data_IF_787391231935
#
_entry.id   IF_787391231935
#
_cell.length_a   1.000
_cell.length_b   1.000
_cell.length_c   1.000
_cell.angle_alpha   90.00
_cell.angle_beta   90.00
_cell.angle_gamma   90.00
#
_symmetry.space_group_name_H-M   'P 1'
#
loop_
_entity.id
_entity.type
_entity.pdbx_description
1 polymer ?
#
# COMPACT_ATOMS: atom_id res chain seq x y z
N UNK A 1 -24.68 -24.06 12.06
CA UNK A 1 -24.67 -23.63 11.98
C UNK A 1 -23.60 -22.51 11.33
N UNK A 2 -23.74 -22.91 11.93
CA UNK A 2 -23.61 -21.93 11.68
C UNK A 2 -23.08 -20.98 11.77
N UNK A 3 -23.08 -21.22 11.43
CA UNK A 3 -22.42 -20.12 11.53
C UNK A 3 -22.76 -19.21 11.66
N UNK A 4 -22.80 -18.93 12.30
CA UNK A 4 -22.61 -17.66 12.05
C UNK A 4 -22.89 -17.15 12.30
N UNK A 5 -23.01 -17.93 12.95
CA UNK A 5 -23.58 -16.27 12.68
C UNK A 5 -22.74 -15.26 12.25
N UNK A 6 -21.67 -14.84 12.76
CA UNK A 6 -21.31 -13.79 11.98
C UNK A 6 -20.52 -14.21 10.46
N UNK A 7 -20.93 -13.30 9.44
CA UNK A 7 -20.70 -13.12 8.47
C UNK A 7 -18.91 -12.51 8.24
N UNK A 8 -18.26 -13.58 7.57
CA UNK A 8 -17.00 -13.09 7.72
C UNK A 8 -17.37 -11.99 6.96
N UNK A 9 -16.28 -11.04 7.20
CA UNK A 9 -15.72 -9.17 6.67
C UNK A 9 -15.10 -9.85 5.23
N UNK A 10 -16.03 -9.00 4.48
CA UNK A 10 -15.98 -9.02 3.19
C UNK A 10 -14.49 -8.01 3.03
N UNK A 11 -13.22 -8.98 2.26
CA UNK A 11 -12.10 -8.11 2.31
C UNK A 11 -12.48 -7.75 1.03
N UNK A 12 -11.53 -6.56 0.11
CA UNK A 12 -11.37 -6.00 -0.58
C UNK A 12 -9.97 -6.04 -1.43
N UNK A 13 -10.11 -6.69 -2.37
CA UNK A 13 -8.29 -6.91 -3.25
C UNK A 13 -7.92 -6.87 -4.02
N UNK A 14 -7.25 -5.90 -4.56
CA UNK A 14 -7.22 -5.45 -5.93
C UNK A 14 -5.55 -5.57 -6.07
N UNK A 15 -4.89 -5.73 -7.57
CA UNK A 15 -4.13 -5.94 -7.98
C UNK A 15 -3.42 -5.34 -9.01
N UNK A 16 -2.66 -4.57 -9.67
CA UNK A 16 -2.27 -4.02 -10.87
C UNK A 16 0.00 -4.02 -11.11
N UNK A 17 -0.08 -3.79 -12.38
CA UNK A 17 1.25 -3.87 -12.54
C UNK A 17 1.49 -2.48 -13.39
N UNK A 18 3.18 -1.79 -13.58
CA UNK A 18 2.94 -0.90 -14.25
C UNK A 18 4.62 -0.89 -14.64
N UNK A 19 4.87 -0.31 -15.91
CA UNK A 19 6.44 -0.62 -15.93
C UNK A 19 7.04 1.03 -15.81
N UNK A 20 8.03 1.29 -14.92
CA UNK A 20 8.49 2.28 -14.57
C UNK A 20 9.95 2.40 -15.49
N UNK A 21 10.45 3.61 -16.44
CA UNK A 21 11.43 3.84 -16.39
C UNK A 21 12.43 4.30 -15.69
N UNK A 22 12.92 3.72 -14.82
CA UNK A 22 13.91 3.76 -13.76
C UNK A 22 14.27 2.17 -13.54
N UNK A 23 15.80 2.39 -13.40
CA UNK A 23 16.40 0.86 -12.65
C UNK A 23 15.40 0.28 -11.81
N UNK A 24 15.74 -0.92 -11.20
CA UNK A 24 15.26 -1.82 -9.56
C UNK A 24 15.62 -0.79 -8.46
N UNK A 25 16.78 -0.59 -8.08
CA UNK A 25 17.16 0.46 -7.48
C UNK A 25 16.71 1.58 -6.91
N UNK A 26 16.62 2.29 -7.84
CA UNK A 26 15.88 3.92 -7.94
C UNK A 26 14.23 3.32 -6.97
N UNK A 27 13.65 2.46 -8.19
CA UNK A 27 12.32 2.45 -8.02
C UNK A 27 11.82 2.06 -6.50
N UNK A 28 12.76 0.79 -6.03
CA UNK A 28 12.98 0.54 -4.70
C UNK A 28 12.60 1.12 -3.79
N UNK A 29 14.31 2.08 -3.64
CA UNK A 29 14.23 3.25 -3.17
C UNK A 29 12.88 3.89 -2.66
N UNK A 30 12.40 4.73 -3.86
CA UNK A 30 11.30 5.62 -3.63
C UNK A 30 10.35 4.76 -2.67
N UNK A 31 10.02 3.74 -2.97
CA UNK A 31 8.71 3.20 -2.20
C UNK A 31 9.38 2.84 -0.53
N UNK A 32 10.51 2.52 -0.26
CA UNK A 32 11.41 2.63 1.26
C UNK A 32 10.74 4.14 2.08
N UNK A 33 10.46 4.92 0.69
CA UNK A 33 10.40 6.70 1.41
C UNK A 33 8.76 6.66 2.05
N UNK A 34 8.52 5.85 3.04
CA UNK A 34 6.95 5.51 3.72
C UNK A 34 6.13 7.50 3.48
N UNK A 35 6.98 8.30 4.09
CA UNK A 35 6.80 9.55 4.80
C UNK A 35 6.40 10.11 2.50
N UNK A 36 6.44 9.83 1.77
CA UNK A 36 6.22 9.93 1.02
C UNK A 36 5.26 9.52 0.06
N UNK A 37 4.76 8.49 0.66
CA UNK A 37 3.16 7.86 -0.51
C UNK A 37 2.30 8.56 -0.44
N UNK A 38 1.86 9.90 0.35
CA UNK A 38 0.84 10.55 0.38
C UNK A 38 1.06 11.08 -1.65
N UNK A 39 2.08 11.28 -1.97
CA UNK A 39 1.90 12.11 -3.12
C UNK A 39 1.57 10.99 -4.55
N UNK A 40 1.57 9.73 -4.72
CA UNK A 40 0.90 8.60 -5.14
C UNK A 40 0.02 7.91 -4.73
N UNK A 41 -0.37 7.45 -3.24
CA UNK A 41 -1.43 7.05 -2.84
C UNK A 41 -2.19 7.96 -1.97
N UNK A 42 -3.29 8.30 -2.76
CA UNK A 42 -3.76 9.99 -2.63
C UNK A 42 -4.53 9.45 -1.07
N UNK A 43 -5.39 8.14 -0.96
CA UNK A 43 -6.05 7.44 0.26
C UNK A 43 -5.11 8.23 1.97
N UNK A 44 -4.14 8.22 1.58
CA UNK A 44 -2.90 8.22 2.95
C UNK A 44 -2.49 9.89 2.67
N UNK A 45 -3.14 10.87 3.08
CA UNK A 45 -2.87 11.88 3.62
C UNK A 45 -1.69 12.14 4.32
N UNK A 46 -1.06 11.16 5.19
CA UNK A 46 -0.09 11.55 6.05
C UNK A 46 0.55 10.11 6.83
N UNK A 47 2.30 10.53 6.79
CA UNK A 47 2.63 9.21 7.20
C UNK A 47 3.59 9.71 8.56
N UNK A 48 3.80 9.17 9.81
CA UNK A 48 4.53 9.54 10.42
C UNK A 48 5.46 7.99 10.80
N UNK A 49 6.81 8.27 10.79
CA UNK A 49 7.66 7.03 11.44
C UNK A 49 7.99 7.08 12.37
N UNK A 50 7.38 5.87 13.42
CA UNK A 50 7.83 5.54 14.78
C UNK A 50 8.69 4.54 15.29
N UNK A 51 9.13 3.57 14.64
CA UNK A 51 10.54 3.08 14.71
C UNK A 51 10.89 2.60 13.41
N UNK A 52 11.98 1.65 12.93
CA UNK A 52 12.40 1.11 12.16
C UNK A 52 11.19 0.52 11.02
N UNK A 53 10.26 -0.02 11.57
CA UNK A 53 9.30 -1.36 11.33
C UNK A 53 7.63 -0.85 10.95
N UNK A 54 7.77 0.48 11.64
CA UNK A 54 5.95 0.78 12.47
C UNK A 54 5.75 2.56 11.78
N UNK A 55 4.71 2.67 11.36
CA UNK A 55 4.56 4.26 10.86
C UNK A 55 2.96 4.26 11.20
N UNK A 56 2.50 5.20 11.25
CA UNK A 56 1.33 6.07 11.34
C UNK A 56 1.10 6.82 10.40
N UNK A 57 -0.20 6.35 9.42
CA UNK A 57 -0.70 6.86 8.52
C UNK A 57 -2.08 7.52 8.77
N UNK A 58 -2.47 8.29 8.13
CA UNK A 58 -3.24 9.31 8.25
C UNK A 58 -4.28 8.75 7.05
N UNK A 59 -5.13 7.68 6.81
CA UNK A 59 -6.29 7.56 5.80
C UNK A 59 -7.44 8.52 5.36
N UNK A 60 -7.92 8.88 4.53
CA UNK A 60 -8.91 9.76 4.35
C UNK A 60 -9.93 9.01 3.12
N UNK A 61 -10.60 8.92 3.17
CA UNK A 61 -11.36 8.58 2.31
C UNK A 61 -13.15 8.49 2.62
N UNK A 62 -13.78 8.53 1.44
CA UNK A 62 -15.44 9.18 2.07
C UNK A 62 -16.08 10.04 3.06
N UNK A 63 -14.73 11.00 3.03
CA UNK A 63 -15.33 12.16 3.96
C UNK A 63 -15.27 12.03 5.12
N UNK A 64 -14.32 10.90 5.28
CA UNK A 64 -14.17 10.14 7.07
C UNK A 64 -12.19 9.97 7.12
N UNK A 65 -11.67 10.22 7.96
CA UNK A 65 -10.26 10.20 8.69
C UNK A 65 -10.24 9.37 9.66
N UNK A 66 -9.20 8.13 9.23
CA UNK A 66 -8.44 7.45 9.80
C UNK A 66 -7.22 7.56 10.57
N UNK A 67 -6.90 6.96 11.75
CA UNK A 67 -5.26 7.00 12.03
C UNK A 67 -5.08 5.37 11.92
N UNK A 68 -4.09 4.75 11.35
CA UNK A 68 -3.73 3.32 11.51
C UNK A 68 -2.28 3.32 11.37
N UNK A 69 -1.64 2.44 12.58
CA UNK A 69 -0.23 1.96 13.00
C UNK A 69 0.05 0.91 12.03
N UNK A 70 0.92 1.05 10.75
CA UNK A 70 1.50 0.04 10.17
C UNK A 70 2.84 -0.50 10.20
N UNK A 71 2.76 -2.17 9.96
CA UNK A 71 3.66 -2.38 10.05
C UNK A 71 4.44 -2.99 9.04
N UNK A 72 5.97 -3.13 8.91
CA UNK A 72 6.68 -3.58 7.66
C UNK A 72 6.94 -5.00 8.14
N UNK A 73 6.11 -6.24 7.17
CA UNK A 73 6.04 -7.17 7.62
C UNK A 73 7.36 -7.92 6.35
N UNK A 74 7.78 -7.15 5.45
CA UNK A 74 8.90 -8.09 4.93
C UNK A 74 9.65 -6.94 3.89
N UNK A 75 10.58 -7.00 4.22
CA UNK A 75 11.55 -6.21 3.05
C UNK A 75 12.84 -7.29 2.63
N UNK A 76 12.50 -7.32 1.21
CA UNK A 76 13.37 -8.12 0.40
C UNK A 76 13.88 -7.30 -0.77
N UNK A 77 15.24 -6.44 -0.80
CA UNK A 77 15.81 -5.61 -0.96
C UNK A 77 15.57 -6.03 -3.01
N UNK A 78 14.87 -5.01 -3.42
CA UNK A 78 14.83 -4.52 -5.22
C UNK A 78 13.64 -5.80 -5.29
N UNK A 79 12.83 -6.64 -4.94
CA UNK A 79 12.67 -7.42 -4.75
C UNK A 79 11.02 -7.29 -4.03
N UNK A 80 11.08 -6.86 -3.04
CA UNK A 80 9.60 -7.08 -2.56
C UNK A 80 9.32 -6.03 -0.80
N UNK A 81 8.34 -5.30 -0.70
CA UNK A 81 7.62 -4.87 0.09
C UNK A 81 6.30 -5.65 0.78
N UNK A 82 6.39 -5.95 1.58
CA UNK A 82 4.86 -6.09 2.31
C UNK A 82 4.69 -5.27 3.55
N UNK A 83 2.95 -4.72 3.96
CA UNK A 83 3.33 -3.99 5.17
C UNK A 83 1.76 -4.65 5.03
N UNK A 84 1.04 -4.34 6.88
CA UNK A 84 -0.30 -4.44 7.07
C UNK A 84 -0.38 -3.20 8.46
N UNK A 85 -2.09 -3.10 8.34
CA UNK A 85 -2.14 -2.16 9.84
C UNK A 85 -1.93 -3.31 10.74
N UNK A 86 -1.76 -2.60 11.57
CA UNK A 86 -1.82 -3.16 13.54
C UNK A 86 -3.41 -3.31 13.87
N UNK A 87 -3.61 -4.58 14.46
CA UNK A 87 -4.75 -4.65 15.25
C UNK A 87 -5.66 -3.26 15.60
N UNK A 88 -5.93 -3.00 16.08
CA UNK A 88 -6.68 -1.68 16.71
C UNK A 88 -7.98 -1.75 17.29
N UNK A 89 -7.64 -1.73 19.10
CA UNK A 89 -9.14 -1.99 19.58
C UNK A 89 -10.06 -1.11 19.63
N UNK A 90 -10.21 0.18 18.80
CA UNK A 90 -11.32 0.97 18.52
C UNK A 90 -11.71 0.93 17.53
N UNK A 91 -11.25 0.54 16.56
CA UNK A 91 -11.71 0.12 15.18
C UNK A 91 -11.18 -1.12 14.87
N UNK A 92 -11.55 -2.73 15.89
CA UNK A 92 -10.93 -3.77 15.13
C UNK A 92 -11.14 -4.59 14.01
N UNK A 93 -12.14 -3.53 12.73
CA UNK A 93 -12.82 -4.06 11.48
C UNK A 93 -11.77 -3.18 10.90
N UNK A 94 -11.12 -2.63 10.82
CA UNK A 94 -10.09 -1.75 10.09
C UNK A 94 -8.95 -2.47 9.51
N UNK A 95 -8.65 -3.02 8.48
CA UNK A 95 -7.98 -3.58 7.86
C UNK A 95 -6.94 -3.34 6.58
N UNK A 96 -5.68 -3.07 6.44
CA UNK A 96 -5.75 -3.13 5.11
C UNK A 96 -4.05 -3.67 5.15
N UNK A 97 -3.62 -4.49 3.87
CA UNK A 97 -2.40 -4.51 3.35
C UNK A 97 -2.13 -4.33 1.95
N UNK A 98 -0.59 -4.14 2.38
CA UNK A 98 0.03 -3.94 0.68
C UNK A 98 1.14 -4.81 0.47
N UNK A 99 1.09 -5.36 -0.55
CA UNK A 99 2.35 -5.62 -1.35
C UNK A 99 2.83 -5.22 -2.33
N UNK A 100 3.86 -4.77 -2.75
CA UNK A 100 4.49 -4.29 -3.63
C UNK A 100 6.27 -5.18 -4.12
N UNK A 101 5.75 -5.42 -5.29
CA UNK A 101 6.80 -6.44 -6.08
C UNK A 101 7.67 -5.61 -6.88
N UNK A 102 8.94 -6.04 -7.41
CA UNK A 102 9.71 -5.55 -8.05
C UNK A 102 10.65 -6.06 -9.08
N UNK A 103 10.09 -5.60 -10.38
CA UNK A 103 11.29 -7.09 -11.25
C UNK A 103 11.68 -6.34 -12.45
N UNK A 104 13.39 -6.27 -12.57
CA UNK A 104 14.19 -5.73 -13.29
C UNK A 104 13.85 -6.15 -14.68
N UNK A 105 13.80 -4.99 -15.83
CA UNK A 105 13.60 -5.47 -17.17
C UNK A 105 14.78 -5.13 -17.82
N UNK A 106 14.67 -5.74 -19.39
CA UNK A 106 15.98 -5.98 -20.36
C UNK A 106 16.45 -4.35 -20.46
N UNK A 107 15.67 -3.56 -20.74
CA UNK A 107 16.01 -2.22 -21.16
C UNK A 107 15.97 -1.07 -19.69
N UNK A 108 16.46 -1.63 -18.69
CA UNK A 108 16.46 -1.67 -17.35
C UNK A 108 15.62 -0.23 -17.05
N UNK A 109 14.41 -0.79 -17.30
CA UNK A 109 12.98 -0.49 -16.57
C UNK A 109 12.44 -1.49 -15.52
N UNK A 110 11.94 -1.09 -14.86
CA UNK A 110 11.08 -2.02 -13.46
C UNK A 110 9.76 -2.31 -14.02
N UNK A 111 9.19 -3.42 -13.63
CA UNK A 111 7.70 -3.72 -13.57
C UNK A 111 7.81 -3.57 -12.11
N UNK A 112 6.56 -2.80 -11.79
CA UNK A 112 5.60 -2.69 -10.32
C UNK A 112 4.65 -3.23 -10.28
N UNK A 113 4.52 -4.16 -8.88
CA UNK A 113 3.16 -4.99 -8.86
C UNK A 113 3.50 -4.35 -7.45
N UNK A 114 1.82 -3.80 -7.69
CA UNK A 114 1.26 -3.08 -6.52
C UNK A 114 -0.67 -4.36 -5.88
N UNK A 115 -0.06 -4.82 -5.01
CA UNK A 115 -1.89 -5.58 -4.59
C UNK A 115 -1.99 -4.91 -2.88
N UNK A 116 -3.06 -4.24 -3.16
CA UNK A 116 -3.98 -3.82 -1.80
C UNK A 116 -5.07 -4.46 -1.48
N UNK A 117 -5.11 -4.61 -0.52
CA UNK A 117 -5.81 -5.67 0.26
C UNK A 117 -6.48 -4.48 1.58
N UNK A 118 -7.94 -4.55 1.58
CA UNK A 118 -8.71 -3.88 2.92
C UNK A 118 -9.81 -3.81 3.04
N UNK A 119 -10.55 -3.78 4.47
CA UNK A 119 -11.90 -3.72 4.82
C UNK A 119 -12.81 -2.81 4.86
N UNK A 120 -11.88 -1.84 3.91
CA UNK A 120 -12.59 -0.50 4.12
C UNK A 120 -13.78 -0.81 2.51
N UNK A 121 -14.11 -1.79 2.27
CA UNK A 121 -15.22 -1.57 1.05
C UNK A 121 -14.01 -1.15 0.10
N UNK A 122 -14.40 -1.13 -1.11
CA UNK A 122 -13.47 -0.66 -2.68
C UNK A 122 -13.16 0.58 -2.34
N UNK A 123 -12.82 1.38 -1.60
CA UNK A 123 -12.58 2.86 -1.18
C UNK A 123 -11.06 2.82 -1.40
N UNK A 124 -10.33 2.07 -0.92
CA UNK A 124 -8.50 1.73 -0.84
C UNK A 124 -8.22 1.24 -2.17
N UNK A 125 -8.75 -0.02 -2.29
CA UNK A 125 -8.00 -1.19 -3.18
C UNK A 125 -8.40 -0.99 -4.79
N UNK A 126 -9.63 -0.49 -5.20
CA UNK A 126 -10.15 -0.52 -6.28
C UNK A 126 -9.31 0.92 -7.10
N UNK A 127 -8.48 1.37 -6.35
CA UNK A 127 -7.60 2.73 -6.80
C UNK A 127 -6.07 2.16 -7.13
N UNK A 128 -5.85 0.84 -7.19
CA UNK A 128 -4.44 0.35 -7.64
C UNK A 128 -4.05 0.99 -8.51
N UNK A 129 -4.63 0.57 -9.94
CA UNK A 129 -4.21 1.86 -11.12
C UNK A 129 -3.61 3.13 -11.23
N UNK A 130 -4.49 3.99 -10.22
CA UNK A 130 -4.48 5.40 -9.98
C UNK A 130 -2.97 5.69 -9.50
N UNK A 131 -2.81 4.63 -8.23
CA UNK A 131 -2.08 4.74 -7.69
C UNK A 131 -0.28 4.59 -7.95
N UNK A 132 -0.34 3.55 -9.00
CA UNK A 132 0.37 2.96 -9.82
C UNK A 132 0.90 4.05 -10.91
N UNK A 133 -0.32 4.80 -11.78
CA UNK A 133 0.19 5.69 -12.72
C UNK A 133 0.48 7.21 -11.88
N UNK A 134 -0.30 7.20 -10.88
CA UNK A 134 0.68 8.14 -9.90
C UNK A 134 2.16 8.51 -9.45
N UNK A 135 2.47 7.14 -9.18
CA UNK A 135 3.61 6.92 -8.97
C UNK A 135 4.87 6.50 -10.20
N UNK A 136 4.13 6.45 -11.52
CA UNK A 136 4.44 6.68 -12.66
C UNK A 136 5.43 8.35 -12.81
N UNK A 137 3.98 8.40 -12.76
CA UNK A 137 4.75 10.70 -12.96
C UNK A 137 5.23 11.02 -11.94
N UNK A 138 5.16 10.70 -10.43
CA UNK A 138 6.21 10.87 -9.73
C UNK A 138 7.68 10.45 -9.94
N UNK A 139 8.33 9.35 -10.18
CA UNK A 139 9.55 9.03 -11.00
C UNK A 139 9.87 9.18 -12.40
N UNK A 140 9.30 9.68 -13.29
CA UNK A 140 9.29 9.65 -14.40
C UNK A 140 9.08 11.09 -14.96
N UNK A 141 8.58 11.95 -14.03
CA UNK A 141 8.44 13.66 -14.19
C UNK A 141 6.98 13.77 -15.04
#
# INVERSE_FOLDING_TARGET
>A
MRHNGAEPRTMNAAKGSIVIKASVVDVYQRWLAFEDYPKFITAIKRVRKLDANHFVASLGFNGKQYDATLEMMLCVPERRLAWRTLADRHAPDHFAAGVVSFAPLSDQGTRVTLKLTSSFGGAVSSRVDKYLRNFKSLVEG
#
